data_IF_516275290878
#
_entry.id   IF_516275290878
#
_cell.length_a   1.000
_cell.length_b   1.000
_cell.length_c   1.000
_cell.angle_alpha   90.00
_cell.angle_beta   90.00
_cell.angle_gamma   90.00
#
_symmetry.space_group_name_H-M   'P 1'
#
loop_
_entity.id
_entity.type
_entity.pdbx_description
1 polymer ?
#
# COMPACT_ATOMS: atom_id res chain seq x y z
N UNK A 1 -52.93 -10.46 39.43
CA UNK A 1 -52.22 -9.43 38.61
C UNK A 1 -51.45 -10.32 37.88
N UNK A 2 -50.99 -10.80 37.02
CA UNK A 2 -50.46 -11.06 35.88
C UNK A 2 -49.59 -9.96 34.63
N UNK A 3 -48.80 -9.41 34.66
CA UNK A 3 -48.29 -8.73 33.27
C UNK A 3 -47.28 -9.28 32.43
N UNK A 4 -47.85 -9.73 31.56
CA UNK A 4 -46.79 -10.47 30.49
C UNK A 4 -46.49 -9.57 29.92
N UNK A 5 -44.92 -9.13 29.95
CA UNK A 5 -44.11 -8.18 28.82
C UNK A 5 -43.86 -8.78 27.64
N UNK A 6 -44.55 -8.37 26.52
CA UNK A 6 -44.14 -9.02 25.31
C UNK A 6 -42.59 -8.08 24.87
N UNK A 7 -41.72 -8.57 25.23
CA UNK A 7 -40.39 -8.56 24.41
C UNK A 7 -40.13 -8.83 23.13
N UNK A 8 -40.42 -7.85 21.93
CA UNK A 8 -40.63 -7.99 20.63
C UNK A 8 -39.26 -7.78 20.19
N UNK A 9 -38.17 -9.09 20.38
CA UNK A 9 -37.35 -9.46 19.61
C UNK A 9 -36.94 -8.57 18.04
N UNK A 10 -36.54 -7.38 18.00
CA UNK A 10 -36.03 -7.07 16.28
C UNK A 10 -34.65 -8.23 16.45
N UNK A 11 -34.89 -9.11 15.05
CA UNK A 11 -34.08 -10.04 14.30
C UNK A 11 -33.18 -8.80 13.63
N UNK A 12 -32.69 -8.82 13.52
CA UNK A 12 -31.28 -7.99 13.18
C UNK A 12 -31.06 -8.64 12.05
N UNK A 13 -31.64 -8.81 10.69
CA UNK A 13 -31.15 -9.58 9.64
C UNK A 13 -29.70 -8.93 9.32
N UNK A 14 -28.64 -10.30 9.46
CA UNK A 14 -26.82 -9.69 9.20
C UNK A 14 -27.03 -9.66 7.80
N UNK A 15 -27.30 -9.01 7.04
CA UNK A 15 -27.28 -9.02 5.49
C UNK A 15 -25.86 -10.04 5.36
N UNK A 16 -26.03 -11.08 4.92
CA UNK A 16 -24.73 -11.89 3.87
C UNK A 16 -24.18 -11.05 3.06
N UNK A 17 -23.06 -9.79 3.35
CA UNK A 17 -22.32 -9.22 2.28
C UNK A 17 -21.81 -10.26 1.59
N UNK A 18 -22.42 -10.41 0.80
CA UNK A 18 -21.93 -11.34 -0.74
C UNK A 18 -20.21 -10.52 -0.97
N UNK A 19 -19.21 -11.37 -0.98
CA UNK A 19 -18.10 -10.84 -1.37
C UNK A 19 -17.85 -10.02 -2.89
N UNK A 20 -17.64 -9.04 -3.11
CA UNK A 20 -17.78 -8.42 -4.44
C UNK A 20 -16.84 -9.59 -5.37
N UNK A 21 -17.47 -10.38 -6.18
CA UNK A 21 -16.54 -11.24 -7.03
C UNK A 21 -15.68 -10.64 -8.11
N UNK A 22 -14.60 -10.96 -8.16
CA UNK A 22 -14.12 -10.65 -9.57
C UNK A 22 -14.44 -10.90 -10.63
N UNK A 23 -14.28 -10.56 -12.29
CA UNK A 23 -14.79 -11.04 -13.77
C UNK A 23 -13.84 -12.22 -13.78
N UNK A 24 -13.13 -13.05 -12.92
CA UNK A 24 -12.26 -14.33 -13.21
C UNK A 24 -13.03 -15.46 -12.60
N UNK A 25 -14.16 -15.30 -11.56
CA UNK A 25 -14.74 -16.32 -10.80
C UNK A 25 -15.57 -16.78 -12.08
N UNK A 26 -15.48 -18.28 -11.69
CA UNK A 26 -16.01 -19.06 -12.41
C UNK A 26 -15.57 -19.82 -13.86
N UNK A 27 -14.09 -19.04 -13.81
CA UNK A 27 -13.09 -19.44 -14.71
C UNK A 27 -12.17 -20.49 -14.39
N UNK A 28 -11.95 -21.33 -15.11
CA UNK A 28 -11.00 -22.43 -15.31
C UNK A 28 -9.29 -21.92 -15.16
N UNK A 29 -8.81 -22.30 -13.95
CA UNK A 29 -7.23 -21.52 -13.88
C UNK A 29 -6.66 -21.59 -14.95
N UNK A 30 -5.97 -20.46 -15.55
CA UNK A 30 -5.03 -20.58 -16.59
C UNK A 30 -4.05 -21.48 -16.81
N UNK A 31 -3.87 -21.90 -18.20
CA UNK A 31 -2.71 -23.40 -18.83
C UNK A 31 -1.50 -23.15 -18.21
N UNK A 32 -1.24 -23.73 -17.25
CA UNK A 32 0.49 -23.62 -16.67
C UNK A 32 0.43 -22.75 -15.32
N UNK A 33 -0.33 -22.42 -14.78
CA UNK A 33 -0.59 -21.89 -13.38
C UNK A 33 -0.83 -23.19 -12.20
N UNK A 34 0.08 -23.09 -11.52
CA UNK A 34 -0.30 -24.39 -10.38
C UNK A 34 -0.54 -23.69 -9.03
N UNK A 35 -1.22 -24.33 -8.10
CA UNK A 35 -1.37 -24.11 -6.60
C UNK A 35 -0.04 -24.23 -6.04
N UNK A 36 0.08 -23.82 -4.87
CA UNK A 36 0.86 -24.55 -4.03
C UNK A 36 1.39 -23.61 -2.93
N UNK A 37 2.77 -24.01 -1.86
CA UNK A 37 3.34 -23.00 -0.89
C UNK A 37 4.68 -22.51 -1.26
N UNK A 38 5.06 -22.00 -0.43
CA UNK A 38 6.36 -21.12 -1.17
C UNK A 38 7.32 -21.71 -1.60
N UNK A 39 8.07 -20.71 -2.53
CA UNK A 39 9.03 -21.32 -3.81
C UNK A 39 8.48 -22.11 -5.22
N UNK A 40 6.82 -22.61 -4.68
CA UNK A 40 5.90 -22.98 -5.94
C UNK A 40 5.37 -22.32 -6.25
N UNK A 41 5.49 -20.65 -6.45
CA UNK A 41 5.06 -19.41 -7.15
C UNK A 41 5.39 -19.52 -8.15
N UNK A 42 4.28 -18.89 -9.04
CA UNK A 42 4.38 -19.08 -10.78
C UNK A 42 4.81 -18.25 -11.13
N UNK A 43 6.01 -18.20 -11.45
CA UNK A 43 7.15 -17.09 -12.48
C UNK A 43 6.17 -16.96 -13.53
N UNK A 44 5.92 -15.61 -13.63
CA UNK A 44 5.32 -14.94 -14.81
C UNK A 44 5.50 -13.38 -15.12
N UNK A 45 5.21 -13.01 -16.60
CA UNK A 45 5.69 -11.33 -17.20
C UNK A 45 4.04 -10.78 -17.24
N UNK A 46 4.08 -9.87 -16.97
CA UNK A 46 3.22 -8.67 -17.46
C UNK A 46 3.89 -7.56 -17.76
N UNK A 47 3.14 -6.73 -19.33
CA UNK A 47 3.57 -5.36 -19.57
C UNK A 47 2.60 -5.06 -20.27
N UNK A 48 1.98 -3.22 -19.78
CA UNK A 48 0.93 -3.12 -21.22
C UNK A 48 1.49 -3.05 -22.43
N UNK A 49 0.73 -2.84 -23.76
CA UNK A 49 0.88 -2.85 -24.81
C UNK A 49 1.75 -1.77 -25.32
N UNK A 50 3.18 -2.20 -25.57
CA UNK A 50 3.73 -0.78 -25.66
C UNK A 50 4.93 -0.01 -24.62
N UNK A 51 4.69 -1.29 -23.32
CA UNK A 51 6.00 -0.95 -22.26
C UNK A 51 6.27 -2.08 -21.76
N UNK A 52 8.03 -2.30 -21.55
CA UNK A 52 8.62 -3.54 -21.01
C UNK A 52 7.61 -4.32 -20.08
N UNK A 53 8.15 -5.20 -20.64
CA UNK A 53 7.23 -6.32 -19.69
C UNK A 53 7.98 -6.54 -18.04
N UNK A 54 7.72 -7.01 -17.24
CA UNK A 54 7.70 -6.75 -15.57
C UNK A 54 7.95 -8.65 -15.41
N UNK A 55 8.60 -9.38 -14.66
CA UNK A 55 8.62 -10.18 -13.90
C UNK A 55 7.52 -10.15 -12.51
N UNK A 56 7.18 -11.71 -12.18
CA UNK A 56 6.58 -11.14 -11.13
C UNK A 56 6.12 -12.43 -10.26
N UNK A 57 6.04 -13.29 -9.63
CA UNK A 57 5.24 -14.53 -8.81
C UNK A 57 3.97 -13.97 -8.24
N UNK A 58 3.50 -15.32 -8.76
CA UNK A 58 2.09 -15.71 -8.37
C UNK A 58 1.72 -16.73 -7.72
N UNK A 59 1.54 -16.73 -6.33
CA UNK A 59 1.62 -17.28 -5.13
C UNK A 59 -0.15 -17.49 -5.47
N UNK A 60 -0.37 -19.37 -5.53
CA UNK A 60 -2.24 -19.72 -5.52
C UNK A 60 -2.34 -20.60 -4.53
N UNK A 61 -2.93 -20.28 -3.36
CA UNK A 61 -2.77 -20.99 -2.12
C UNK A 61 -3.76 -22.62 -2.66
N UNK A 62 -3.16 -23.38 -2.04
CA UNK A 62 -3.83 -24.94 -2.44
C UNK A 62 -5.31 -24.99 -2.44
N UNK A 63 -6.06 -24.30 -1.28
CA UNK A 63 -7.79 -24.14 -1.14
C UNK A 63 -8.15 -23.05 -2.04
N UNK A 64 -7.41 -22.29 -3.17
CA UNK A 64 -8.19 -21.52 -4.01
C UNK A 64 -8.84 -22.19 -5.16
N UNK A 65 -10.31 -21.95 -5.02
CA UNK A 65 -11.61 -22.19 -5.81
C UNK A 65 -12.02 -21.28 -6.89
N UNK A 66 -12.17 -21.63 -7.65
CA UNK A 66 -12.97 -21.04 -8.92
C UNK A 66 -14.38 -20.06 -8.81
N UNK A 67 -15.11 -20.66 -7.90
CA UNK A 67 -16.01 -20.32 -7.27
C UNK A 67 -16.32 -19.59 -6.10
N UNK A 68 -15.39 -19.54 -5.31
CA UNK A 68 -14.77 -18.49 -3.65
C UNK A 68 -14.33 -17.88 -3.77
N UNK A 69 -14.31 -16.39 -4.03
CA UNK A 69 -13.53 -15.36 -4.32
C UNK A 69 -12.45 -15.79 -2.92
N UNK A 70 -10.70 -15.31 -3.44
CA UNK A 70 -10.14 -15.97 -2.11
C UNK A 70 -9.46 -13.84 -2.57
N UNK A 71 -9.23 -13.58 -1.44
CA UNK A 71 -8.62 -12.06 -0.98
C UNK A 71 -7.26 -12.22 -1.73
N UNK A 72 -6.45 -11.04 -1.53
CA UNK A 72 -5.34 -10.48 -2.34
C UNK A 72 -4.12 -10.17 -1.79
N UNK A 73 -3.22 -10.27 -1.71
CA UNK A 73 -1.65 -9.80 -1.26
C UNK A 73 -0.86 -9.55 -1.95
N UNK A 74 -0.20 -8.07 -2.26
CA UNK A 74 0.80 -7.43 -2.97
C UNK A 74 1.93 -7.41 -1.99
N UNK A 75 2.95 -7.73 -2.48
CA UNK A 75 4.14 -7.51 -1.51
C UNK A 75 5.46 -7.36 -2.28
N UNK A 76 5.73 -6.10 -2.03
CA UNK A 76 6.85 -5.61 -2.80
C UNK A 76 8.38 -5.40 -1.53
N UNK A 77 9.08 -6.20 -2.64
CA UNK A 77 10.45 -6.29 -2.15
C UNK A 77 11.21 -4.89 -2.05
N UNK A 78 12.10 -4.65 -1.18
CA UNK A 78 13.63 -3.93 -0.88
C UNK A 78 13.92 -3.64 -1.77
N UNK A 79 14.73 -2.11 -2.00
CA UNK A 79 15.79 -1.68 -3.25
C UNK A 79 16.38 -2.87 -3.26
N UNK A 80 17.11 -3.21 -4.50
CA UNK A 80 18.00 -3.84 -4.98
C UNK A 80 17.37 -5.54 -5.05
N UNK A 81 16.81 -6.20 -4.80
CA UNK A 81 15.72 -7.13 -3.82
C UNK A 81 14.62 -7.77 -5.23
N UNK A 82 14.75 -8.78 -5.36
CA UNK A 82 13.84 -9.55 -6.23
C UNK A 82 12.69 -10.10 -5.37
N UNK A 83 11.37 -10.53 -6.28
CA UNK A 83 10.65 -10.86 -6.12
C UNK A 83 10.47 -12.28 -5.24
N UNK A 84 11.82 -13.54 -5.62
CA UNK A 84 11.67 -14.45 -4.33
C UNK A 84 12.55 -14.18 -3.42
N UNK A 85 13.45 -12.70 -3.12
CA UNK A 85 13.98 -12.90 -1.97
C UNK A 85 12.25 -11.78 -0.62
N UNK A 86 11.57 -11.36 -1.54
CA UNK A 86 10.69 -11.00 -0.85
C UNK A 86 9.52 -12.20 -0.31
N UNK A 87 9.38 -12.93 -1.47
CA UNK A 87 8.61 -14.09 -1.02
C UNK A 87 9.01 -15.00 0.08
N UNK A 88 10.64 -15.19 0.21
CA UNK A 88 10.80 -16.09 1.23
C UNK A 88 11.42 -15.12 2.29
N UNK A 89 11.18 -13.92 2.34
CA UNK A 89 11.26 -13.04 4.46
C UNK A 89 10.00 -13.21 4.77
N UNK A 90 8.95 -12.98 3.63
CA UNK A 90 8.00 -12.75 3.93
C UNK A 90 7.15 -13.60 4.61
N UNK A 91 7.22 -15.02 3.67
CA UNK A 91 6.66 -16.26 4.12
C UNK A 91 4.75 -16.48 4.11
N UNK A 92 4.91 -15.27 2.99
CA UNK A 92 3.38 -15.22 2.59
C UNK A 92 2.52 -15.84 1.77
N UNK A 93 3.45 -17.07 0.95
CA UNK A 93 3.20 -17.99 0.28
C UNK A 93 3.22 -19.34 1.14
N UNK A 94 3.66 -19.51 2.74
CA UNK A 94 3.57 -20.56 3.15
C UNK A 94 1.86 -20.62 3.82
N UNK A 95 1.71 -22.09 3.72
CA UNK A 95 0.23 -22.69 4.02
C UNK A 95 0.25 -21.99 5.55
N UNK A 96 1.57 -21.74 6.70
CA UNK A 96 1.38 -21.68 8.55
C UNK A 96 1.19 -20.37 8.47
N UNK A 97 1.04 -19.60 7.39
CA UNK A 97 0.46 -18.27 7.95
C UNK A 97 -0.53 -17.81 6.60
N UNK A 98 -0.56 -18.05 5.51
CA UNK A 98 -1.68 -17.94 4.46
C UNK A 98 -2.25 -19.36 4.02
N UNK A 99 -3.31 -19.61 4.69
CA UNK A 99 -4.29 -20.55 3.46
C UNK A 99 -5.14 -19.91 2.55
N UNK A 100 -5.33 -18.67 2.45
CA UNK A 100 -6.80 -18.15 1.52
C UNK A 100 -6.29 -17.33 0.72
N UNK A 101 -5.05 -16.47 1.12
CA UNK A 101 -4.60 -14.72 -0.28
C UNK A 101 -4.18 -15.47 -1.37
N UNK A 102 -3.98 -15.34 -2.52
CA UNK A 102 -3.44 -15.48 -3.30
C UNK A 102 -2.52 -14.15 -3.20
N UNK A 103 -1.12 -14.00 -3.70
CA UNK A 103 0.41 -13.29 -3.31
C UNK A 103 0.38 -12.95 -4.52
N UNK A 104 1.00 -11.74 -4.48
CA UNK A 104 1.69 -11.17 -5.70
C UNK A 104 2.98 -10.48 -5.52
N UNK A 105 4.11 -10.90 -5.82
CA UNK A 105 5.54 -10.16 -5.70
C UNK A 105 5.94 -9.76 -6.86
N UNK A 106 5.69 -8.60 -7.19
CA UNK A 106 6.45 -7.86 -8.62
C UNK A 106 7.38 -7.90 -8.07
N UNK A 107 8.42 -7.73 -9.70
CA UNK A 107 9.54 -7.40 -9.20
C UNK A 107 10.29 -5.69 -10.14
N UNK A 108 10.53 -5.02 -9.13
CA UNK A 108 10.68 -3.64 -9.48
C UNK A 108 11.55 -3.55 -10.67
N UNK A 109 11.73 -2.03 -11.61
CA UNK A 109 12.30 -1.65 -12.64
C UNK A 109 13.93 -1.41 -11.98
N UNK A 110 14.52 -1.44 -12.51
CA UNK A 110 16.31 -1.18 -12.71
C UNK A 110 16.29 0.65 -12.92
N UNK A 111 16.62 1.19 -12.02
CA UNK A 111 16.64 2.88 -12.24
C UNK A 111 17.78 3.18 -13.58
N UNK A 112 17.59 4.15 -14.07
CA UNK A 112 18.73 4.80 -15.51
C UNK A 112 19.40 5.83 -14.70
N UNK A 113 20.81 5.36 -14.49
CA UNK A 113 21.61 5.64 -14.19
C UNK A 113 21.94 6.70 -14.89
N UNK A 114 21.82 7.72 -14.81
CA UNK A 114 22.36 9.29 -15.49
C UNK A 114 23.24 10.19 -13.53
N UNK A 115 24.21 9.72 -13.87
CA UNK A 115 25.57 9.79 -12.91
C UNK A 115 25.45 11.62 -13.29
N UNK A 116 25.19 12.38 -12.24
CA UNK A 116 25.82 13.56 -12.59
C UNK A 116 27.22 13.52 -11.69
N UNK A 117 28.16 13.88 -11.88
CA UNK A 117 29.40 13.76 -11.34
C UNK A 117 29.33 15.11 -9.63
N UNK A 118 29.85 14.73 -9.14
CA UNK A 118 30.46 15.32 -7.82
C UNK A 118 29.32 15.34 -6.68
N UNK A 119 30.01 14.76 -5.67
CA UNK A 119 30.68 15.10 -4.56
C UNK A 119 31.43 14.29 -4.04
N UNK A 120 32.73 13.48 -3.94
CA UNK A 120 33.64 12.90 -2.77
C UNK A 120 33.02 13.25 -1.85
N UNK A 121 32.77 11.78 -0.96
CA UNK A 121 32.74 11.59 0.66
C UNK A 121 34.19 10.87 0.79
N UNK A 122 35.27 10.75 1.27
CA UNK A 122 36.38 10.72 1.28
C UNK A 122 36.18 9.08 2.62
N UNK A 123 36.39 7.80 2.14
CA UNK A 123 36.43 7.45 3.17
C UNK A 123 36.30 5.61 2.51
N UNK A 124 36.98 4.77 1.97
CA UNK A 124 37.25 3.64 2.05
C UNK A 124 37.89 2.96 0.99
N UNK A 125 39.43 2.58 1.19
CA UNK A 125 40.23 1.59 0.45
C UNK A 125 39.90 0.35 0.22
N UNK A 126 39.82 0.20 -1.29
CA UNK A 126 39.90 -0.97 -2.11
C UNK A 126 40.92 -1.91 -2.15
N UNK A 127 40.59 -2.93 -1.72
CA UNK A 127 41.58 -4.12 -2.70
C UNK A 127 40.85 -5.92 -2.53
N UNK A 128 40.72 -6.38 -3.10
CA UNK A 128 40.65 -8.16 -3.18
C UNK A 128 39.43 -8.94 -3.21
N UNK A 129 38.67 -8.86 -3.80
CA UNK A 129 38.11 -10.17 -4.09
C UNK A 129 37.35 -10.51 -5.81
N UNK A 130 37.88 -10.04 -6.56
CA UNK A 130 37.18 -10.16 -7.79
C UNK A 130 37.73 -11.97 -8.41
N UNK A 131 38.83 -12.55 -7.71
CA UNK A 131 39.17 -13.83 -8.06
C UNK A 131 38.08 -14.92 -7.50
N UNK A 132 37.52 -15.00 -6.43
CA UNK A 132 37.25 -16.15 -5.75
C UNK A 132 35.97 -17.27 -6.42
N UNK A 133 35.23 -16.03 -7.35
CA UNK A 133 34.12 -16.78 -7.84
C UNK A 133 33.75 -17.81 -9.10
N UNK A 134 34.78 -18.32 -9.02
CA UNK A 134 35.12 -19.51 -10.31
C UNK A 134 35.52 -20.61 -9.51
N UNK A 135 35.79 -21.00 -8.29
CA UNK A 135 36.37 -22.58 -7.66
C UNK A 135 35.62 -22.91 -6.97
N UNK A 136 34.06 -22.96 -6.79
CA UNK A 136 33.22 -23.37 -5.65
C UNK A 136 31.66 -24.50 -6.39
N UNK A 137 31.91 -24.81 -7.31
CA UNK A 137 30.68 -25.75 -7.89
C UNK A 137 31.47 -26.85 -8.14
N UNK A 138 31.90 -27.44 -6.97
CA UNK A 138 31.86 -29.46 -6.94
C UNK A 138 31.92 -29.26 -5.33
N UNK A 139 30.98 -30.76 -4.98
CA UNK A 139 30.91 -31.13 -4.10
C UNK A 139 29.97 -30.39 -2.91
N UNK A 140 28.93 -30.60 -2.16
CA UNK A 140 28.51 -31.93 -1.40
C UNK A 140 26.82 -32.31 -1.56
N UNK A 141 26.62 -33.84 -1.36
CA UNK A 141 25.32 -33.89 -1.10
C UNK A 141 25.01 -33.99 0.72
N UNK A 142 23.61 -34.27 1.31
CA UNK A 142 23.62 -34.28 2.75
C UNK A 142 23.75 -33.30 3.68
N UNK A 143 23.17 -32.78 4.11
CA UNK A 143 22.90 -33.13 5.70
C UNK A 143 21.83 -32.04 6.13
N UNK A 144 20.74 -32.03 6.89
CA UNK A 144 19.70 -30.88 7.27
C UNK A 144 20.39 -30.04 8.26
N UNK A 145 20.54 -29.01 8.52
CA UNK A 145 21.38 -27.94 9.68
C UNK A 145 20.75 -26.36 9.32
N UNK A 146 19.46 -26.22 10.10
CA UNK A 146 19.13 -24.28 9.86
C UNK A 146 20.47 -23.62 10.80
N UNK A 147 21.00 -23.14 9.93
CA UNK A 147 22.43 -22.13 10.17
C UNK A 147 21.55 -20.75 9.24
N UNK A 148 21.54 -19.50 9.54
CA UNK A 148 21.14 -18.38 9.60
C UNK A 148 22.15 -18.34 8.17
N UNK A 149 21.46 -18.10 7.05
CA UNK A 149 22.00 -17.53 5.84
C UNK A 149 22.23 -16.21 6.58
N UNK A 150 23.38 -15.68 6.13
CA UNK A 150 24.26 -15.10 6.42
C UNK A 150 23.80 -13.53 5.23
N UNK A 151 23.13 -12.30 5.62
CA UNK A 151 22.89 -11.71 4.59
C UNK A 151 24.20 -11.00 4.21
N UNK A 152 24.79 -11.60 2.95
CA UNK A 152 24.89 -10.86 2.33
C UNK A 152 24.88 -9.47 1.54
N UNK A 153 25.21 -8.37 2.81
CA UNK A 153 25.00 -6.94 2.79
C UNK A 153 26.73 -6.71 1.76
N UNK A 154 26.43 -7.50 0.40
CA UNK A 154 27.26 -6.51 -0.70
C UNK A 154 27.32 -5.33 -0.83
N UNK A 155 27.57 -4.43 0.16
CA UNK A 155 27.97 -3.01 0.46
C UNK A 155 29.06 -2.98 -0.62
N UNK A 156 29.78 -3.48 -1.59
CA UNK A 156 30.10 -3.39 -2.60
C UNK A 156 29.96 -1.98 -3.34
N UNK A 157 30.84 -0.98 -3.69
CA UNK A 157 30.33 0.07 -4.22
C UNK A 157 29.63 -0.03 -5.80
N UNK A 158 29.27 -0.82 -5.78
CA UNK A 158 27.89 -0.54 -7.38
C UNK A 158 27.38 1.11 -6.99
N UNK A 159 28.15 1.31 -8.02
CA UNK A 159 27.50 2.69 -8.80
C UNK A 159 25.63 2.60 -8.32
N UNK A 160 25.37 3.68 -7.97
CA UNK A 160 23.89 3.60 -7.77
C UNK A 160 22.95 3.63 -8.85
N UNK A 161 23.60 3.85 -9.92
CA UNK A 161 23.18 3.18 -11.38
C UNK A 161 22.78 1.73 -11.72
N UNK A 162 21.64 1.22 -11.58
CA UNK A 162 20.63 -0.07 -12.18
C UNK A 162 20.14 -0.79 -11.28
N UNK A 163 20.36 -0.43 -9.93
CA UNK A 163 19.50 -1.39 -9.25
C UNK A 163 17.69 -0.96 -8.95
N UNK A 164 17.36 -2.21 -8.70
CA UNK A 164 15.61 -2.68 -8.89
C UNK A 164 14.88 -1.81 -7.83
N UNK A 165 14.12 -0.79 -8.10
CA UNK A 165 14.11 -0.16 -6.94
C UNK A 165 12.44 0.60 -7.28
N UNK A 166 11.39 0.72 -6.84
CA UNK A 166 10.34 1.69 -6.87
C UNK A 166 10.24 3.27 -6.96
N UNK A 167 9.22 3.50 -7.36
CA UNK A 167 8.77 4.87 -7.33
C UNK A 167 8.58 5.47 -6.06
N UNK A 168 9.05 6.58 -5.75
CA UNK A 168 9.17 6.91 -4.41
C UNK A 168 10.84 6.92 -3.74
N UNK A 169 11.38 5.86 -4.80
CA UNK A 169 13.01 6.10 -4.48
C UNK A 169 13.13 7.14 -5.16
N UNK A 170 14.44 8.63 -4.87
CA UNK A 170 14.87 9.73 -5.48
C UNK A 170 15.26 9.02 -7.24
N UNK A 171 15.87 7.94 -6.88
CA UNK A 171 16.67 7.68 -8.34
C UNK A 171 15.69 6.82 -9.57
N UNK A 172 14.15 6.61 -9.19
CA UNK A 172 13.30 5.84 -9.66
C UNK A 172 12.74 6.65 -10.72
N UNK A 173 12.53 5.87 -11.80
CA UNK A 173 11.40 6.98 -12.93
C UNK A 173 10.36 6.07 -13.30
N UNK A 174 10.23 5.21 -12.55
CA UNK A 174 8.60 3.97 -13.15
C UNK A 174 7.87 4.52 -12.24
N UNK A 175 6.78 4.49 -13.18
CA UNK A 175 5.22 4.55 -12.78
C UNK A 175 4.71 2.35 -12.09
N UNK A 176 5.05 2.62 -10.99
CA UNK A 176 5.09 1.76 -10.04
C UNK A 176 3.04 0.99 -10.21
N UNK A 177 2.31 2.03 -9.57
CA UNK A 177 1.24 2.60 -9.42
C UNK A 177 0.31 2.16 -10.61
N UNK A 178 0.91 2.80 -11.84
CA UNK A 178 -0.28 2.13 -13.06
C UNK A 178 -0.09 0.60 -13.45
N UNK A 179 1.43 0.27 -13.33
CA UNK A 179 2.01 -0.85 -13.85
C UNK A 179 0.57 -2.36 -12.71
N UNK A 180 0.64 -1.50 -11.23
CA UNK A 180 0.33 -2.21 -10.26
C UNK A 180 -1.35 -2.27 -10.63
N UNK A 181 -1.55 -1.20 -11.02
CA UNK A 181 -2.84 -0.78 -11.29
C UNK A 181 -3.53 -1.86 -12.29
N UNK A 182 -2.84 -1.74 -13.68
CA UNK A 182 -2.86 -3.13 -14.68
C UNK A 182 -3.01 -4.42 -14.72
N UNK A 183 -2.02 -5.13 -13.76
CA UNK A 183 -1.83 -6.26 -13.05
C UNK A 183 -2.73 -6.79 -12.31
N UNK A 184 -3.17 -6.24 -11.71
CA UNK A 184 -4.49 -6.02 -10.79
C UNK A 184 -5.90 -6.16 -11.96
N UNK A 185 -6.35 -5.38 -12.52
CA UNK A 185 -7.30 -5.19 -13.35
C UNK A 185 -6.80 -7.09 -14.03
N UNK A 186 -5.72 -7.18 -15.07
CA UNK A 186 -5.67 -8.37 -15.72
C UNK A 186 -5.19 -9.92 -14.84
N UNK A 187 -5.39 -9.36 -13.55
CA UNK A 187 -5.49 -10.71 -12.66
C UNK A 187 -7.03 -11.25 -12.03
N UNK A 188 -7.57 -10.06 -11.82
CA UNK A 188 -9.36 -9.91 -11.75
C UNK A 188 -10.09 -10.53 -12.43
N UNK A 189 -9.33 -9.89 -13.80
CA UNK A 189 -10.35 -10.81 -14.86
C UNK A 189 -10.20 -12.51 -15.28
N UNK A 190 -9.10 -12.74 -14.37
CA UNK A 190 -8.58 -14.48 -15.23
C UNK A 190 -8.36 -15.20 -13.56
N UNK A 191 -8.74 -14.48 -12.68
CA UNK A 191 -8.70 -15.66 -11.14
C UNK A 191 -9.86 -14.66 -10.23
N UNK A 192 -10.40 -15.69 -9.62
CA UNK A 192 -11.83 -15.53 -8.69
C UNK A 192 -11.04 -14.72 -7.58
N UNK A 193 -10.86 -13.35 -7.28
CA UNK A 193 -10.76 -12.23 -6.52
C UNK A 193 -11.67 -11.67 -5.76
N UNK A 194 -11.51 -11.72 -4.67
CA UNK A 194 -12.45 -10.83 -3.73
C UNK A 194 -12.07 -9.71 -3.53
N UNK A 195 -12.80 -8.52 -4.26
CA UNK A 195 -12.74 -7.62 -4.47
C UNK A 195 -12.86 -6.29 -3.67
N UNK A 196 -13.34 -7.13 -1.77
CA UNK A 196 -13.21 -6.27 -1.10
C UNK A 196 -11.82 -6.77 0.18
N UNK A 197 -11.04 -7.35 -0.54
CA UNK A 197 -9.80 -7.84 0.08
C UNK A 197 -8.83 -8.08 -0.55
N UNK A 198 -8.33 -6.92 -0.89
CA UNK A 198 -7.20 -6.67 -1.81
C UNK A 198 -6.22 -5.58 -1.17
N UNK A 199 -5.18 -5.85 -0.25
CA UNK A 199 -4.04 -5.42 0.19
C UNK A 199 -2.72 -5.39 -0.42
N UNK A 200 -1.82 -4.29 0.45
CA UNK A 200 -0.57 -3.99 -0.55
C UNK A 200 0.33 -4.41 0.96
N UNK A 201 1.58 -5.07 1.09
CA UNK A 201 2.33 -4.74 1.75
C UNK A 201 4.21 -4.93 1.41
N UNK A 202 4.70 -4.30 1.89
CA UNK A 202 6.42 -4.05 1.74
C UNK A 202 7.47 -3.77 2.68
N UNK A 203 8.76 -4.14 2.31
CA UNK A 203 9.92 -3.66 3.13
C UNK A 203 10.69 -2.68 2.17
N UNK A 204 10.89 -2.08 3.51
CA UNK A 204 12.19 -0.50 2.69
C UNK A 204 11.94 0.35 1.68
N UNK A 205 12.16 0.61 0.46
CA UNK A 205 11.76 0.96 -0.44
C UNK A 205 10.67 -0.05 -0.85
N UNK A 206 9.85 -0.90 -0.87
CA UNK A 206 8.84 -1.81 -1.39
C UNK A 206 7.67 -0.55 -0.27
N UNK A 207 8.17 -0.89 0.79
CA UNK A 207 7.12 -0.16 2.00
C UNK A 207 7.00 1.14 1.45
N UNK A 208 8.24 1.73 1.40
CA UNK A 208 7.80 3.58 0.85
C UNK A 208 6.71 3.41 -0.19
N UNK A 209 7.08 2.59 -1.23
CA UNK A 209 5.80 2.91 -2.61
C UNK A 209 4.70 1.87 -1.98
N UNK A 210 4.36 0.74 -1.19
CA UNK A 210 3.16 0.98 -0.60
C UNK A 210 2.79 2.19 0.47
N UNK A 211 3.67 2.53 0.94
CA UNK A 211 2.72 3.58 2.30
C UNK A 211 2.70 4.93 1.58
N UNK A 212 3.80 5.31 1.31
CA UNK A 212 4.11 6.86 0.62
C UNK A 212 3.59 7.38 -0.72
N UNK A 213 2.88 6.31 -1.38
CA UNK A 213 3.05 6.73 -3.00
C UNK A 213 1.61 5.72 -3.50
N UNK A 214 1.45 4.16 -3.36
CA UNK A 214 0.39 3.37 -3.60
C UNK A 214 -0.67 4.00 -2.80
N UNK A 215 -0.64 3.85 -1.57
CA UNK A 215 -1.66 4.50 -0.69
C UNK A 215 -2.15 5.97 -0.93
N UNK A 216 -1.40 6.68 -0.95
CA UNK A 216 -1.31 8.27 -1.84
C UNK A 216 -1.79 8.48 -3.24
N UNK A 217 -1.71 7.24 -3.80
CA UNK A 217 -2.66 7.84 -5.49
C UNK A 217 -4.29 7.57 -5.11
N UNK A 218 -4.62 8.32 -5.78
CA UNK A 218 -6.42 8.49 -5.67
C UNK A 218 -7.05 7.60 -6.61
N UNK A 219 -6.23 6.54 -7.11
CA UNK A 219 -7.10 5.54 -7.67
C UNK A 219 -7.37 4.49 -7.01
N UNK A 220 -5.51 4.24 -6.39
CA UNK A 220 -4.99 2.63 -5.86
C UNK A 220 -5.62 2.43 -4.52
N UNK A 221 -5.41 4.06 -3.86
CA UNK A 221 -6.36 4.02 -2.63
C UNK A 221 -7.81 3.61 -2.30
N UNK A 222 -8.45 3.33 -3.73
CA UNK A 222 -10.15 3.09 -3.79
C UNK A 222 -9.67 1.47 -4.05
N UNK A 223 -8.75 0.97 -4.29
CA UNK A 223 -8.57 -0.57 -4.47
C UNK A 223 -8.00 -2.00 -3.46
N UNK A 224 -7.34 -1.03 -2.48
CA UNK A 224 -6.82 -1.79 -1.43
C UNK A 224 -7.30 -1.00 -0.39
N UNK A 225 -7.93 -2.45 0.52
CA UNK A 225 -8.87 -2.56 1.94
C UNK A 225 -7.86 -1.78 2.85
N UNK A 226 -6.61 -2.19 2.96
CA UNK A 226 -5.54 -1.99 4.10
C UNK A 226 -4.44 -1.96 3.51
N UNK A 227 -3.13 -1.24 4.25
CA UNK A 227 -1.89 -1.48 3.66
C UNK A 227 -0.90 -1.88 4.69
N UNK A 228 0.20 -2.12 4.39
CA UNK A 228 1.50 -2.68 6.25
C UNK A 228 2.37 -2.34 5.13
N UNK A 229 3.41 -1.55 5.98
CA UNK A 229 5.11 -1.21 5.80
C UNK A 229 5.80 -2.05 7.24
N UNK A 230 6.92 -2.78 6.38
CA UNK A 230 8.34 -3.19 7.07
C UNK A 230 9.30 -2.48 6.92
N UNK A 231 9.63 -1.61 7.95
CA UNK A 231 11.10 -0.48 7.85
C UNK A 231 11.03 0.30 6.43
N UNK A 232 10.21 0.87 6.27
CA UNK A 232 9.53 1.65 5.03
C UNK A 232 10.36 2.67 4.33
N UNK A 233 10.48 3.21 4.06
CA UNK A 233 11.09 4.05 3.16
C UNK A 233 10.86 5.14 2.50
N UNK A 234 10.25 6.05 3.87
CA UNK A 234 8.91 7.31 2.94
C UNK A 234 9.75 8.49 2.54
N UNK A 235 10.75 8.45 1.14
CA UNK A 235 11.20 9.82 0.70
C UNK A 235 10.06 10.59 0.84
N UNK A 236 10.76 12.06 0.86
CA UNK A 236 10.23 13.49 0.38
C UNK A 236 10.57 14.31 -0.62
N UNK A 237 10.70 13.85 -1.68
CA UNK A 237 11.63 14.27 -2.91
C UNK A 237 11.13 15.87 -3.16
N UNK A 238 10.24 16.48 -2.90
CA UNK A 238 9.99 17.80 -3.29
C UNK A 238 10.55 18.49 -1.79
N UNK A 239 10.76 18.24 -0.80
CA UNK A 239 11.25 19.10 0.23
C UNK A 239 12.98 19.92 -0.36
N UNK A 240 12.74 20.87 0.22
CA UNK A 240 13.37 22.14 -0.34
C UNK A 240 14.20 22.47 1.08
N UNK A 241 15.92 22.54 1.64
CA UNK A 241 16.26 22.78 2.89
C UNK A 241 17.08 21.50 3.18
N UNK A 242 17.44 22.39 4.97
CA UNK A 242 17.00 20.93 5.49
C UNK A 242 16.67 19.76 5.82
N UNK A 243 16.95 18.55 6.50
CA UNK A 243 16.20 17.69 6.63
C UNK A 243 15.77 17.89 8.41
N UNK A 244 14.78 17.57 8.21
CA UNK A 244 13.81 17.86 9.92
C UNK A 244 13.15 16.98 9.51
N UNK A 245 13.66 15.71 10.23
CA UNK A 245 12.86 14.78 9.98
C UNK A 245 11.33 14.56 10.95
N UNK A 246 11.66 15.32 12.12
CA UNK A 246 9.69 15.42 12.86
C UNK A 246 8.65 16.26 12.27
N UNK A 247 9.19 16.83 11.54
CA UNK A 247 8.31 18.27 10.97
C UNK A 247 8.61 18.34 9.29
N UNK A 248 9.10 17.65 9.03
CA UNK A 248 9.51 17.50 7.28
C UNK A 248 7.67 17.04 6.56
N UNK A 249 7.38 17.93 5.54
CA UNK A 249 5.92 18.07 5.26
C UNK A 249 5.75 16.76 4.29
N UNK A 250 4.66 16.22 4.55
CA UNK A 250 4.67 14.51 4.00
C UNK A 250 3.33 15.18 2.68
N UNK A 251 4.34 14.59 1.64
CA UNK A 251 3.16 14.77 0.08
C UNK A 251 1.95 13.25 0.15
N UNK A 252 1.02 13.79 0.31
CA UNK A 252 0.19 12.19 0.15
C UNK A 252 -1.73 13.45 -0.58
N UNK A 253 -1.79 13.05 -1.44
CA UNK A 253 -3.24 13.28 -2.49
C UNK A 253 -4.31 11.86 -3.23
N UNK A 254 -4.91 11.58 -1.96
CA UNK A 254 -5.73 10.21 -2.27
C UNK A 254 -7.28 10.78 -2.87
N UNK A 255 -7.85 11.85 -3.02
CA UNK A 255 -8.70 12.80 -2.73
C UNK A 255 -9.44 12.57 -1.04
N UNK A 256 -9.05 12.11 -0.54
CA UNK A 256 -9.51 12.20 1.23
C UNK A 256 -10.01 10.85 1.73
N UNK A 257 -9.44 9.53 0.57
CA UNK A 257 -9.86 8.49 0.76
C UNK A 257 -8.84 7.78 2.55
N UNK A 258 -9.68 7.61 3.44
CA UNK A 258 -9.29 7.46 4.83
C UNK A 258 -8.96 5.71 4.56
N UNK A 259 -7.47 5.84 4.88
CA UNK A 259 -6.84 4.37 4.34
C UNK A 259 -6.28 3.13 5.54
N UNK A 260 -6.60 2.28 6.09
CA UNK A 260 -6.18 1.58 7.37
C UNK A 260 -4.26 1.08 6.85
N UNK A 261 -3.54 1.44 7.78
CA UNK A 261 -2.40 1.41 7.53
C UNK A 261 -1.94 0.45 8.90
N UNK A 262 -0.61 -0.48 8.78
CA UNK A 262 -0.04 -1.09 9.60
C UNK A 262 1.26 -0.95 9.64
N UNK A 263 2.24 -0.52 10.60
CA UNK A 263 3.68 -0.11 10.53
C UNK A 263 4.85 -1.50 11.73
N UNK A 264 5.39 -1.86 11.22
CA UNK A 264 6.41 -1.98 11.96
C UNK A 264 7.96 -1.47 11.38
N UNK A 265 8.67 -0.91 12.65
CA UNK A 265 9.91 -0.43 12.37
C UNK A 265 11.11 -0.64 13.78
N UNK A 266 12.21 -0.87 13.37
CA UNK A 266 13.03 -1.11 14.10
C UNK A 266 13.78 -0.14 14.82
N UNK A 267 14.45 -0.04 15.91
CA UNK A 267 15.05 1.41 17.01
C UNK A 267 16.86 0.99 16.22
N UNK A 268 17.20 -0.24 15.49
CA UNK A 268 18.50 -0.54 15.49
C UNK A 268 18.31 -0.55 14.03
N UNK A 269 17.92 -0.18 13.43
CA UNK A 269 17.90 0.21 11.58
C UNK A 269 18.57 1.34 11.34
N UNK A 270 19.64 0.83 10.90
CA UNK A 270 20.70 2.03 10.41
C UNK A 270 20.89 2.11 8.55
N UNK A 271 19.43 1.49 8.26
CA UNK A 271 19.98 1.59 6.86
C UNK A 271 18.41 3.15 6.91
N UNK A 272 17.61 2.27 7.30
CA UNK A 272 16.10 3.51 7.31
C UNK A 272 15.92 3.48 8.80
N UNK A 273 16.62 5.05 9.24
CA UNK A 273 16.68 5.29 10.53
C UNK A 273 14.88 5.24 11.28
N UNK A 274 14.81 4.79 12.53
CA UNK A 274 13.50 4.74 13.09
C UNK A 274 13.20 6.69 13.29
N UNK A 275 14.71 7.72 13.73
CA UNK A 275 14.29 8.75 14.23
C UNK A 275 14.20 9.63 12.14
N UNK A 276 14.43 8.79 11.16
CA UNK A 276 13.91 9.28 10.02
C UNK A 276 16.04 9.88 9.82
N UNK A 277 16.18 11.07 9.12
CA UNK A 277 17.49 11.81 8.20
C UNK A 277 17.53 12.05 7.09
N UNK A 278 18.33 12.48 6.37
CA UNK A 278 18.76 13.01 5.11
C UNK A 278 19.31 11.41 4.51
N UNK A 279 18.86 11.40 3.51
CA UNK A 279 19.14 9.95 2.79
C UNK A 279 18.52 10.47 1.36
N UNK A 280 20.02 10.11 0.87
CA UNK A 280 19.96 10.31 -0.86
C UNK A 280 19.33 11.16 -1.35
N UNK A 281 19.59 12.28 -1.08
CA UNK A 281 19.39 13.78 -1.44
C UNK A 281 18.09 13.84 -1.13
N UNK A 282 17.30 13.24 -0.19
CA UNK A 282 16.25 13.27 -0.08
C UNK A 282 15.90 13.37 1.46
N UNK A 283 14.53 13.89 2.12
CA UNK A 283 14.02 13.82 3.39
C UNK A 283 13.14 12.43 3.83
N UNK A 284 13.55 12.07 4.82
CA UNK A 284 13.15 10.68 5.71
C UNK A 284 12.40 11.48 6.57
N UNK A 285 11.34 11.43 6.59
CA UNK A 285 10.39 11.48 7.98
C UNK A 285 10.59 10.79 9.20
N UNK A 286 10.90 10.62 10.60
CA UNK A 286 10.85 9.93 11.49
C UNK A 286 9.58 9.08 11.75
N UNK A 287 9.88 7.83 11.96
CA UNK A 287 8.78 6.74 11.79
C UNK A 287 7.50 7.76 13.07
N UNK A 288 7.97 8.05 13.98
CA UNK A 288 6.83 9.02 15.03
C UNK A 288 5.85 9.67 14.26
N UNK A 289 6.75 10.69 13.26
CA UNK A 289 6.00 11.87 12.61
C UNK A 289 5.49 11.28 11.22
N UNK A 290 5.67 10.40 10.49
CA UNK A 290 5.13 9.70 9.46
C UNK A 290 3.48 9.11 10.19
N UNK A 291 3.35 7.88 10.91
CA UNK A 291 2.58 7.23 11.70
C UNK A 291 1.81 8.71 12.37
N UNK A 292 1.80 9.49 12.93
CA UNK A 292 1.12 10.12 13.35
C UNK A 292 0.44 11.38 12.43
N UNK A 293 0.70 11.68 11.60
CA UNK A 293 0.62 12.09 10.42
C UNK A 293 -0.06 11.74 9.28
N UNK A 294 0.24 10.50 9.10
CA UNK A 294 -1.01 9.35 8.59
C UNK A 294 -2.24 9.60 9.12
N UNK A 295 -2.84 9.42 10.49
CA UNK A 295 -3.45 9.22 11.31
C UNK A 295 -4.42 10.60 11.47
N UNK A 296 -3.90 11.79 11.91
CA UNK A 296 -4.33 12.79 11.60
C UNK A 296 -4.92 13.19 9.95
N UNK A 297 -4.39 13.06 8.76
CA UNK A 297 -4.35 12.91 7.52
C UNK A 297 -5.99 12.07 7.74
N UNK A 298 -6.67 10.79 8.22
CA UNK A 298 -7.18 10.25 8.36
C UNK A 298 -8.18 10.93 9.07
N UNK A 299 -8.21 11.52 9.67
CA UNK A 299 -8.70 12.64 10.71
C UNK A 299 -9.17 11.67 12.07
N UNK A 300 -8.09 10.93 12.35
CA UNK A 300 -8.33 10.60 13.43
C UNK A 300 -7.58 11.24 14.64
N UNK A 301 -7.36 10.93 16.23
CA UNK A 301 -6.44 11.75 17.10
C UNK A 301 -5.11 11.36 16.72
N UNK A 302 -4.50 12.50 17.03
CA UNK A 302 -3.01 12.03 17.06
C UNK A 302 -2.44 11.81 18.54
N UNK A 303 -3.21 11.90 19.83
CA UNK A 303 -2.79 10.90 20.34
C UNK A 303 -3.22 9.32 19.96
N UNK A 304 -2.01 8.54 19.78
CA UNK A 304 -2.64 6.92 20.07
C UNK A 304 -2.59 6.35 21.78
N UNK A 305 -3.11 5.10 21.60
CA UNK A 305 -3.20 3.77 23.13
C UNK A 305 -1.89 3.35 22.45
N UNK A 306 -1.11 2.98 23.63
CA UNK A 306 0.28 2.23 23.62
C UNK A 306 0.48 0.80 24.56
N UNK A 307 0.84 -0.19 24.16
CA UNK A 307 0.74 -1.09 25.36
C UNK A 307 2.04 -1.96 24.86
N UNK A 308 3.14 -2.28 25.38
CA UNK A 308 3.98 -3.67 25.38
C UNK A 308 3.19 -4.68 25.01
N UNK A 309 3.83 -5.10 24.03
CA UNK A 309 3.50 -6.61 23.39
C UNK A 309 4.22 -7.56 24.29
N UNK A 310 3.11 -8.48 24.83
CA UNK A 310 3.31 -9.09 26.37
C UNK A 310 4.53 -10.43 26.05
N UNK A 311 5.79 -10.01 27.41
CA UNK A 311 6.88 -10.76 27.21
C UNK A 311 8.22 -9.99 26.06
N UNK A 312 7.85 -9.09 25.54
CA UNK A 312 9.07 -8.59 25.31
C UNK A 312 9.21 -7.08 25.14
N UNK A 313 9.83 -6.15 24.62
CA UNK A 313 10.26 -4.96 24.95
C UNK A 313 9.47 -4.15 23.69
N UNK A 314 8.85 -5.00 22.79
CA UNK A 314 8.45 -3.89 21.95
C UNK A 314 6.75 -3.27 22.37
N UNK A 315 7.17 -2.01 21.53
CA UNK A 315 5.64 -1.57 21.39
C UNK A 315 5.04 -1.05 20.25
N UNK A 316 3.32 -1.08 20.96
CA UNK A 316 2.69 -1.13 20.00
C UNK A 316 1.87 0.21 19.83
N UNK A 317 1.68 1.10 19.35
CA UNK A 317 1.00 1.97 18.92
C UNK A 317 -0.27 1.73 18.35
N UNK A 318 -1.55 2.57 18.64
CA UNK A 318 -2.72 2.06 18.30
C UNK A 318 -3.72 3.41 17.83
N UNK A 319 -4.15 3.86 16.70
CA UNK A 319 -4.73 5.16 17.26
C UNK A 319 -6.66 4.53 16.07
N UNK A 320 -7.15 5.61 16.44
CA UNK A 320 -8.88 5.96 16.20
C UNK A 320 -9.54 5.01 17.19
N UNK A 321 -11.01 5.32 17.50
CA UNK A 321 -11.25 5.25 18.32
C UNK A 321 -13.05 4.46 17.50
N UNK A 322 -13.67 3.98 18.58
CA UNK A 322 -14.96 3.34 17.89
C UNK A 322 -14.62 2.62 16.76
N UNK A 323 -15.23 2.67 15.84
CA UNK A 323 -15.39 1.71 14.28
C UNK A 323 -14.30 1.96 13.55
N UNK A 324 -13.17 3.21 14.01
CA UNK A 324 -12.22 3.26 13.38
C UNK A 324 -10.78 2.86 14.40
N UNK A 325 -10.75 2.06 15.69
CA UNK A 325 -10.05 1.45 16.34
C UNK A 325 -9.62 0.82 15.48
N UNK A 326 -8.14 0.92 16.16
CA UNK A 326 -6.92 0.91 15.88
C UNK A 326 -6.51 0.39 14.04
N UNK A 327 -7.29 1.65 13.26
CA UNK A 327 -7.29 2.05 11.95
C UNK A 327 -5.89 1.86 11.53
N UNK A 328 -5.24 2.72 12.23
CA UNK A 328 -3.46 3.22 11.97
C UNK A 328 -3.22 2.59 12.92
N UNK A 329 -1.92 1.70 12.70
CA UNK A 329 -1.36 0.91 13.80
C UNK A 329 0.63 0.69 13.63
N UNK A 330 0.92 0.74 14.82
CA UNK A 330 2.52 1.05 14.26
C UNK A 330 3.55 -0.01 15.74
N UNK A 331 4.51 -0.68 15.39
CA UNK A 331 4.78 -1.25 16.12
C UNK A 331 6.84 -1.20 15.94
N UNK A 332 7.06 -0.85 17.33
CA UNK A 332 8.40 -0.52 17.28
C UNK A 332 9.38 -1.72 18.03
N UNK A 333 10.31 -1.53 17.51
CA UNK A 333 10.91 -3.03 18.06
C UNK A 333 12.59 -2.73 18.82
N UNK A 334 12.80 -2.40 19.75
CA UNK A 334 14.00 -1.48 19.87
C UNK A 334 15.11 -2.29 19.40
N UNK A 335 15.75 -3.28 19.70
CA UNK A 335 16.26 -4.40 18.85
C UNK A 335 16.35 -5.00 17.41
N UNK A 336 15.49 -4.53 16.25
CA UNK A 336 15.53 -4.72 15.51
C UNK A 336 16.33 -4.27 14.33
N UNK A 337 17.14 -4.60 13.43
CA UNK A 337 17.84 -3.79 12.25
C UNK A 337 16.86 -3.65 11.04
N UNK A 338 17.67 -3.20 9.93
CA UNK A 338 16.73 -3.34 8.70
C UNK A 338 16.78 -4.51 7.98
N UNK A 339 15.13 -5.19 8.47
CA UNK A 339 14.62 -6.16 8.71
C UNK A 339 13.30 -6.33 8.22
N UNK A 340 12.13 -7.66 7.67
CA UNK A 340 11.20 -8.01 7.76
C UNK A 340 11.21 -9.07 9.25
N UNK A 341 10.41 -8.44 10.25
CA UNK A 341 10.39 -9.16 11.23
C UNK A 341 9.92 -10.27 11.21
N UNK A 342 10.78 -11.52 11.84
CA UNK A 342 10.09 -12.71 12.11
C UNK A 342 10.37 -13.11 13.75
N UNK A 343 9.24 -14.58 13.90
CA UNK A 343 9.66 -14.21 15.31
C UNK A 343 10.70 -14.76 15.88
N UNK A 344 11.54 -15.45 14.71
CA UNK A 344 13.21 -15.67 15.76
C UNK A 344 14.22 -14.87 15.30
N UNK A 345 13.88 -13.21 14.77
CA UNK A 345 14.67 -12.57 14.42
C UNK A 345 14.09 -11.29 15.57
N UNK A 346 12.83 -11.39 15.90
CA UNK A 346 12.27 -10.05 17.34
C UNK A 346 11.54 -10.36 17.42
N UNK A 347 11.09 -11.52 18.20
CA UNK A 347 9.77 -12.31 18.99
C UNK A 347 8.52 -12.00 17.95
N UNK A 348 8.05 -10.76 17.17
CA UNK A 348 6.91 -10.41 16.59
C UNK A 348 7.36 -11.21 15.11
N UNK A 349 6.29 -11.71 14.32
CA UNK A 349 6.20 -12.16 13.10
C UNK A 349 5.58 -10.64 12.41
N UNK A 350 5.76 -9.68 11.67
CA UNK A 350 5.13 -9.09 10.64
C UNK A 350 4.05 -9.81 10.06
N UNK A 351 4.39 -10.55 9.44
CA UNK A 351 3.20 -11.48 8.41
C UNK A 351 2.07 -12.13 9.36
N UNK A 352 2.23 -12.24 10.79
CA UNK A 352 0.97 -12.61 11.31
C UNK A 352 0.46 -11.36 11.72
N UNK A 353 0.89 -10.75 12.21
CA UNK A 353 0.72 -9.09 12.85
C UNK A 353 -0.27 -8.41 11.36
N UNK A 354 0.42 -8.54 10.09
CA UNK A 354 -0.16 -7.93 8.47
C UNK A 354 -1.27 -9.08 8.56
N UNK A 355 -1.22 -9.86 8.24
CA UNK A 355 -2.73 -10.88 8.19
C UNK A 355 -3.82 -10.79 8.88
N UNK A 356 -3.43 -10.40 10.28
CA UNK A 356 -4.15 -9.97 11.05
C UNK A 356 -5.04 -8.56 11.31
N UNK A 357 -4.57 -7.66 10.81
CA UNK A 357 -4.46 -6.67 10.29
C UNK A 357 -5.66 -6.73 9.16
N UNK A 358 -5.24 -7.37 7.89
CA UNK A 358 -6.07 -7.15 6.79
C UNK A 358 -7.49 -7.75 7.00
N UNK A 359 -7.48 -8.91 7.93
CA UNK A 359 -8.87 -9.58 8.36
C UNK A 359 -9.68 -8.98 9.20
N UNK A 360 -8.99 -7.68 9.94
CA UNK A 360 -9.93 -6.66 10.44
C UNK A 360 -10.59 -6.09 9.35
N UNK A 361 -10.04 -5.67 8.10
CA UNK A 361 -10.24 -4.42 7.00
C UNK A 361 -10.70 -5.37 5.77
N UNK A 362 -12.02 -4.68 5.32
CA UNK A 362 -12.62 -4.95 3.79
C UNK A 362 -12.78 -3.46 3.52
N UNK A 363 -13.29 -3.67 2.45
CA UNK A 363 -13.88 -2.32 1.58
C UNK A 363 -15.40 -1.56 2.23
N UNK A 364 -15.87 -2.48 2.91
CA UNK A 364 -17.21 -2.45 3.22
C UNK A 364 -16.79 -1.55 5.08
N UNK A 365 -16.05 -2.45 5.45
CA UNK A 365 -15.59 -2.20 7.38
C UNK A 365 -14.95 -1.21 7.12
N UNK A 366 -14.23 -0.92 6.04
CA UNK A 366 -13.41 0.76 5.95
C UNK A 366 -14.36 1.79 5.65
N UNK A 367 -15.34 1.64 4.80
CA UNK A 367 -15.97 2.64 4.42
C UNK A 367 -17.24 2.55 5.60
N UNK A 368 -17.70 1.56 6.57
CA UNK A 368 -18.33 2.14 7.45
C UNK A 368 -17.66 2.85 8.42
N UNK A 369 -16.50 2.82 8.61
CA UNK A 369 -15.85 3.67 9.96
C UNK A 369 -15.61 4.60 9.62
N UNK A 370 -15.44 4.94 8.54
CA UNK A 370 -14.65 6.56 7.56
C UNK A 370 -16.19 7.23 6.97
N UNK A 371 -17.52 6.62 7.52
CA UNK A 371 -18.45 7.40 7.15
C UNK A 371 -18.82 7.31 5.54
N UNK A 372 -18.58 6.80 5.14
CA UNK A 372 -18.43 6.51 3.61
C UNK A 372 -19.91 6.70 3.46
N UNK A 373 -20.42 7.60 2.65
CA UNK A 373 -22.37 8.14 2.16
C UNK A 373 -22.64 6.69 1.30
N UNK A 374 -22.83 6.12 1.75
CA UNK A 374 -23.73 5.16 1.61
C UNK A 374 -25.46 5.98 1.08
N UNK A 375 -25.46 6.22 -0.12
CA UNK A 375 -26.60 6.79 0.33
C UNK A 375 -28.31 5.73 -0.44
N UNK A 376 -28.85 5.99 0.91
CA UNK A 376 -30.13 5.18 1.37
C UNK A 376 -30.96 5.37 2.42
N UNK A 377 -31.02 6.65 2.41
CA UNK A 377 -32.24 7.40 3.39
C UNK A 377 -33.58 6.39 3.15
N UNK A 378 -33.93 5.85 4.36
CA UNK A 378 -35.36 5.46 4.12
C UNK A 378 -36.67 6.78 4.28
N UNK A 379 -36.66 6.99 3.09
CA UNK A 379 -38.01 8.08 3.51
C UNK A 379 -39.20 6.99 4.10
N UNK A 380 -39.72 6.89 5.42
CA UNK A 380 -40.54 6.44 6.18
C UNK A 380 -41.72 7.14 5.74
N UNK A 381 -42.48 6.80 5.00
CA UNK A 381 -44.04 7.73 4.31
C UNK A 381 -44.82 6.50 5.54
N UNK A 382 -45.49 7.62 7.07
CA UNK A 382 -46.30 6.85 7.26
C UNK A 382 -47.54 8.40 8.32
N UNK A 383 -48.28 8.77 7.56
CA UNK A 383 -48.97 9.24 8.86
C UNK A 383 -49.40 10.69 9.16
N UNK A 384 -50.59 10.99 8.36
CA UNK A 384 -52.00 11.93 8.79
C UNK A 384 -52.02 12.54 9.92
N UNK A 385 -51.82 14.31 9.79
CA UNK A 385 -52.87 14.50 10.60
C UNK A 385 -53.25 15.89 9.61
N UNK A 386 -55.13 15.79 10.35
CA UNK A 386 -55.88 15.91 9.43
C UNK A 386 -55.72 17.83 10.08
N UNK A 387 -55.86 18.84 9.75
CA UNK A 387 -57.24 20.06 9.56
C UNK A 387 -57.58 20.70 8.20
N UNK A 388 -58.52 21.24 8.04
CA UNK A 388 -59.50 22.31 6.98
C UNK A 388 -58.23 23.12 6.27
N UNK A 389 -59.48 23.24 5.15
CA UNK A 389 -59.63 24.43 4.30
C UNK A 389 -58.64 25.86 4.12
N UNK A 390 -58.51 26.59 3.21
CA UNK A 390 -59.35 26.75 1.98
C UNK A 390 -58.71 27.22 0.77
N UNK A 391 -59.62 27.23 -0.66
CA UNK A 391 -59.13 27.58 -1.66
C UNK A 391 -57.99 29.24 -2.18
N UNK A 392 -57.68 28.78 -2.99
CA UNK A 392 -57.45 29.91 -4.28
C UNK A 392 -56.71 28.92 -5.97
N UNK A 393 -57.78 29.97 -6.58
CA UNK A 393 -57.80 29.40 -8.17
C UNK A 393 -56.77 29.99 -8.58
N UNK A 394 -56.00 29.23 -10.12
CA UNK A 394 -56.01 29.80 -11.29
C UNK A 394 -55.14 30.89 -11.37
N UNK A 395 -54.42 30.92 -12.21
CA UNK A 395 -54.10 31.13 -13.94
C UNK A 395 -52.95 31.52 -14.61
N UNK A 396 -52.94 30.59 -15.55
CA UNK A 396 -51.84 30.90 -17.09
C UNK A 396 -51.20 31.82 -17.47
N UNK A 397 -50.18 31.31 -18.14
CA UNK A 397 -49.47 32.06 -19.68
C UNK A 397 -48.50 33.32 -19.25
N UNK A 398 -47.33 33.43 -19.99
CA UNK A 398 -46.90 32.77 -21.31
C UNK A 398 -45.64 33.22 -21.50
N UNK A 399 -44.63 32.73 -22.59
CA UNK A 399 -43.41 32.52 -22.80
C UNK A 399 -43.28 33.97 -23.56
N UNK A 400 -41.86 34.52 -23.45
CA UNK A 400 -41.59 34.71 -24.93
C UNK A 400 -39.66 35.40 -24.91
N UNK A 401 -39.37 34.70 -26.28
CA UNK A 401 -37.59 34.40 -26.24
C UNK A 401 -37.34 35.56 -27.34
N UNK A 402 -36.17 35.88 -26.92
CA UNK A 402 -34.93 36.93 -28.00
C UNK A 402 -33.70 36.49 -27.28
N UNK A 403 -32.71 36.29 -27.66
CA UNK A 403 -31.87 36.40 -29.06
C UNK A 403 -30.73 36.86 -28.96
N UNK A 404 -29.71 36.06 -29.63
CA UNK A 404 -28.11 36.11 -29.25
C UNK A 404 -27.85 37.05 -30.58
N UNK A 405 -26.34 37.46 -30.42
CA UNK A 405 -25.80 37.71 -31.82
C UNK A 405 -24.31 36.77 -31.50
N UNK A 406 -23.68 36.54 -32.99
CA UNK A 406 -22.54 36.09 -33.06
C UNK A 406 -21.63 37.35 -34.07
N UNK A 407 -20.55 36.97 -33.75
CA UNK A 407 -19.76 37.89 -34.82
C UNK A 407 -18.17 37.33 -34.56
N UNK A 408 -17.50 36.89 -35.86
CA UNK A 408 -16.40 36.23 -35.96
C UNK A 408 -15.45 37.63 -37.02
N UNK A 409 -14.03 37.49 -36.77
CA UNK A 409 -13.89 38.21 -37.28
C UNK A 409 -11.71 37.82 -36.79
N UNK A 410 -10.69 37.76 -37.70
CA UNK A 410 -9.27 37.18 -37.45
C UNK A 410 -8.74 38.65 -37.07
N UNK A 411 -7.05 38.08 -36.65
CA UNK A 411 -6.00 39.21 -36.37
C UNK A 411 -5.20 38.84 -35.38
N UNK A 412 -3.97 38.37 -36.62
CA UNK A 412 -2.55 37.66 -36.41
C UNK A 412 -1.91 39.25 -36.31
N UNK A 413 -0.88 39.53 -35.27
CA UNK A 413 0.14 40.98 -35.16
C UNK A 413 1.22 39.77 -34.59
N UNK A 414 2.32 39.99 -34.64
CA UNK A 414 3.27 39.31 -34.41
C UNK A 414 4.21 41.21 -33.84
N UNK A 415 4.84 41.47 -32.54
CA UNK A 415 5.72 42.26 -32.43
C UNK A 415 6.50 42.05 -30.50
N UNK A 416 7.79 41.44 -30.60
CA UNK A 416 8.97 42.13 -30.47
C UNK A 416 9.04 43.22 -28.87
N UNK A 417 9.70 42.94 -28.21
CA UNK A 417 10.35 42.78 -27.06
C UNK A 417 10.42 44.59 -27.19
N UNK A 418 10.37 45.17 -25.94
CA UNK A 418 11.32 46.34 -25.31
C UNK A 418 11.60 46.28 -23.63
N UNK A 419 12.75 45.60 -23.41
CA UNK A 419 12.41 46.60 -21.52
C UNK A 419 13.28 47.77 -20.96
N UNK A 420 12.81 48.47 -19.81
CA UNK A 420 13.18 49.22 -19.31
C UNK A 420 12.95 49.59 -17.97
N UNK A 421 14.31 49.78 -17.60
CA UNK A 421 14.09 49.51 -16.22
C UNK A 421 13.48 51.10 -15.21
N UNK A 422 13.79 50.45 -13.92
CA UNK A 422 13.63 51.84 -13.30
C UNK A 422 11.92 51.93 -12.10
N UNK A 423 11.79 52.32 -10.82
CA UNK A 423 12.51 52.62 -9.64
C UNK A 423 12.91 51.75 -8.93
#
# INVERSE_FOLDING_TARGET
MHVALFVSALLASAGTTHASKSAGCGKALPKGLTKGEEGKSNAMTFGPSGSPKRRYLLHIPETYDVATPAGMIWSFAGRGKDAEHQEKITRLSDKDYNSDYIVVYPQAQRGNGTATSEIDDPGDDDSDSINLRRRLRRQNDDEYDDEYDEYDDDSSSSSDSGQQQWQGDPTSHANDVAFTLELLARLSDRLCIDSERIYASGLSNGGGFVANILACDAVASTKFAAFAAASGAYYQNNVTGACEPDTVPLACDNNGTKVPMIFTNGGSDKVISYEGGERRNSCLPSVPHFVTAWAERDGLDSKNESSTVEGTDITHYSFGQGETAGMVQSYYLPELGHKWPTKSASDLSATRVFIKFFERWNMTARNVATGGSGSGTPTSGSGSKTSSSASATSSSKAALQVGSPSFSGMGLVVAVAVGTFWL
#
